data_IF_334211182549
#
_entry.id   IF_334211182549
#
_cell.length_a   1.000
_cell.length_b   1.000
_cell.length_c   1.000
_cell.angle_alpha   90.00
_cell.angle_beta   90.00
_cell.angle_gamma   90.00
#
_symmetry.space_group_name_H-M   'P 1'
#
loop_
_entity.id
_entity.type
_entity.pdbx_description
1 polymer ?
#
# COMPACT_ATOMS: atom_id res chain seq x y z
N UNK A 1 -4.47 35.38 -1.47
CA UNK A 1 -4.89 34.40 -1.65
C UNK A 1 -4.75 33.23 -0.94
N UNK A 2 -5.87 32.20 -0.29
CA UNK A 2 -5.46 31.37 0.75
C UNK A 2 -5.04 29.96 -0.18
N UNK A 3 -3.64 29.60 0.34
CA UNK A 3 -3.12 28.18 -0.11
C UNK A 3 -4.16 27.17 -0.07
N UNK A 4 -4.99 26.85 -0.91
CA UNK A 4 -5.61 25.50 -0.47
C UNK A 4 -4.17 24.51 0.28
N UNK A 5 -4.54 23.94 1.49
CA UNK A 5 -3.21 23.16 2.23
C UNK A 5 -4.49 22.14 2.53
N UNK A 6 -3.95 20.65 2.27
CA UNK A 6 -4.38 18.99 2.58
C UNK A 6 -3.69 18.72 3.01
N UNK A 7 -3.92 17.89 4.39
CA UNK A 7 -3.15 16.61 4.84
C UNK A 7 -3.78 15.55 3.99
N UNK A 8 -2.20 14.55 3.74
CA UNK A 8 -2.56 13.32 3.21
C UNK A 8 -3.13 12.45 3.82
N UNK A 9 -2.57 12.24 4.90
CA UNK A 9 -3.50 11.58 6.29
C UNK A 9 -5.61 11.79 5.92
N UNK A 10 -5.50 13.43 5.51
CA UNK A 10 -7.45 13.71 5.36
C UNK A 10 -7.60 13.40 4.56
N UNK A 11 -6.72 12.92 3.40
CA UNK A 11 -7.35 12.47 1.90
C UNK A 11 -7.56 10.99 2.05
N UNK A 12 -7.00 10.15 2.48
CA UNK A 12 -6.68 8.89 2.67
C UNK A 12 -8.20 8.87 3.14
N UNK A 13 -9.31 7.80 2.51
CA UNK A 13 -10.68 6.85 2.77
C UNK A 13 -11.58 7.91 1.77
N UNK A 14 -11.14 9.10 1.48
CA UNK A 14 -11.85 10.35 0.62
C UNK A 14 -12.47 9.53 -0.13
N UNK A 15 -13.94 10.09 -0.51
CA UNK A 15 -14.68 9.47 -1.78
C UNK A 15 -14.40 10.09 -3.03
N UNK A 16 -14.27 9.82 -3.99
CA UNK A 16 -13.69 10.37 -4.89
C UNK A 16 -15.10 9.92 -6.37
N UNK A 17 -15.51 11.20 -6.92
CA UNK A 17 -16.78 11.09 -7.84
C UNK A 17 -16.17 11.91 -9.31
N UNK A 18 -17.05 11.44 -10.03
CA UNK A 18 -16.86 11.74 -11.58
C UNK A 18 -17.66 13.58 -11.26
N UNK A 19 -17.81 14.07 -12.65
CA UNK A 19 -18.32 15.19 -12.73
C UNK A 19 -20.15 15.17 -12.46
N UNK A 20 -20.83 14.08 -12.87
CA UNK A 20 -21.89 13.73 -12.93
C UNK A 20 -22.81 13.50 -10.96
N UNK A 21 -21.28 13.17 -10.49
CA UNK A 21 -21.38 13.12 -9.16
C UNK A 21 -22.08 11.18 -8.76
N UNK A 22 -21.69 10.57 -9.70
CA UNK A 22 -20.96 9.21 -9.40
C UNK A 22 -19.91 8.80 -8.76
N UNK A 23 -19.75 7.75 -7.57
CA UNK A 23 -18.68 7.51 -6.93
C UNK A 23 -18.28 6.57 -7.69
N UNK A 24 -16.73 6.99 -8.06
CA UNK A 24 -15.64 6.01 -8.85
C UNK A 24 -14.75 5.05 -8.05
N UNK A 25 -14.96 5.48 -6.26
CA UNK A 25 -14.15 4.83 -5.53
C UNK A 25 -13.97 5.98 -4.33
N UNK A 26 -12.13 5.30 -3.88
CA UNK A 26 -11.98 6.02 -2.31
C UNK A 26 -10.71 6.38 -2.85
N UNK A 27 -9.97 7.16 -2.40
CA UNK A 27 -8.65 7.77 -1.80
C UNK A 27 -7.75 6.39 -1.15
N UNK A 28 -6.96 5.97 -1.33
CA UNK A 28 -5.61 5.14 -0.81
C UNK A 28 -4.41 5.77 -0.56
N UNK A 29 -4.32 6.57 -1.64
CA UNK A 29 -2.82 6.96 -1.56
C UNK A 29 -2.36 8.38 -2.71
N UNK A 30 -1.14 9.32 -1.97
CA UNK A 30 -0.72 10.04 -2.66
C UNK A 30 0.20 9.67 -3.45
N UNK A 31 0.56 10.18 -5.18
CA UNK A 31 2.00 9.47 -5.73
C UNK A 31 2.01 10.82 -5.89
N UNK A 32 3.87 11.00 -5.27
CA UNK A 32 5.03 12.18 -5.60
C UNK A 32 6.13 11.85 -6.81
N UNK A 33 6.55 12.33 -6.96
CA UNK A 33 8.13 12.29 -7.78
C UNK A 33 8.40 13.32 -7.14
N UNK A 34 9.84 12.87 -6.44
CA UNK A 34 11.00 13.95 -6.22
C UNK A 34 11.90 14.91 -7.13
N UNK A 35 12.37 16.13 -6.78
CA UNK A 35 12.98 16.94 -7.46
C UNK A 35 14.08 17.24 -6.94
N UNK A 36 15.54 17.52 -7.65
CA UNK A 36 16.85 17.55 -6.76
C UNK A 36 16.75 19.08 -6.02
N UNK A 37 15.88 19.70 -6.19
CA UNK A 37 16.20 21.10 -5.07
C UNK A 37 14.84 21.44 -4.74
N UNK A 38 13.36 21.06 -5.11
CA UNK A 38 12.18 21.27 -4.92
C UNK A 38 11.37 20.42 -4.42
N UNK A 39 10.38 20.64 -3.42
CA UNK A 39 9.37 20.14 -2.80
C UNK A 39 8.59 18.71 -3.81
N UNK A 40 8.73 17.67 -3.58
CA UNK A 40 8.34 16.83 -4.24
C UNK A 40 6.92 17.01 -4.88
N UNK A 41 6.78 16.96 -6.11
CA UNK A 41 5.55 16.81 -7.19
C UNK A 41 4.84 15.85 -6.56
N UNK A 42 3.14 16.20 -6.53
CA UNK A 42 2.16 15.24 -6.47
C UNK A 42 2.10 15.10 -8.14
N UNK A 43 1.67 13.70 -8.50
CA UNK A 43 1.54 13.09 -9.99
C UNK A 43 0.44 12.64 -10.07
N UNK A 44 -0.37 12.19 -8.69
CA UNK A 44 -1.43 11.71 -8.49
C UNK A 44 -2.08 11.08 -7.47
N UNK A 45 -3.04 10.40 -7.64
CA UNK A 45 -3.71 9.56 -6.35
C UNK A 45 -3.92 8.65 -6.50
N UNK A 46 -3.76 7.09 -5.71
CA UNK A 46 -4.11 6.07 -6.11
C UNK A 46 -5.40 5.99 -5.37
N UNK A 47 -6.74 5.19 -6.20
CA UNK A 47 -8.03 5.21 -5.81
C UNK A 47 -8.21 3.86 -6.12
N UNK A 48 -8.84 3.61 -4.73
CA UNK A 48 -9.53 1.95 -4.84
C UNK A 48 -10.92 2.23 -5.43
N UNK A 49 -11.31 1.17 -6.68
CA UNK A 49 -12.53 1.28 -7.49
C UNK A 49 -12.95 -0.30 -6.94
N UNK A 50 -14.37 -0.80 -7.34
CA UNK A 50 -15.36 -1.60 -7.11
C UNK A 50 -14.48 -2.80 -7.09
N UNK A 51 -14.52 -3.61 -6.76
CA UNK A 51 -13.33 -4.92 -6.87
C UNK A 51 -12.30 -4.88 -6.09
N UNK A 52 -12.08 -3.68 -4.94
CA UNK A 52 -10.89 -3.47 -4.58
C UNK A 52 -9.16 -3.39 -5.42
N UNK A 53 -9.85 -3.27 -6.76
CA UNK A 53 -8.73 -2.72 -7.36
C UNK A 53 -8.22 -1.03 -7.45
N UNK A 54 -6.60 -1.55 -7.42
CA UNK A 54 -6.20 -0.04 -7.02
C UNK A 54 -5.80 0.52 -8.21
N UNK A 55 -5.95 2.31 -8.74
CA UNK A 55 -5.98 2.72 -10.03
C UNK A 55 -5.47 3.50 -9.87
N UNK A 56 -4.46 4.35 -10.84
CA UNK A 56 -4.40 5.49 -10.91
C UNK A 56 -4.99 6.98 -11.42
N UNK A 57 -5.03 7.72 -10.82
CA UNK A 57 -5.41 9.19 -11.02
C UNK A 57 -5.13 9.83 -11.15
N UNK A 58 -4.09 10.91 -12.45
CA UNK A 58 -3.45 11.68 -12.57
C UNK A 58 -3.81 13.03 -12.03
N UNK A 59 -3.00 13.86 -11.58
CA UNK A 59 -3.35 15.34 -10.58
C UNK A 59 -3.79 16.19 -11.20
N UNK A 60 -3.68 15.85 -12.72
CA UNK A 60 -4.53 16.89 -13.69
C UNK A 60 -5.91 16.58 -14.12
N UNK A 61 -6.25 15.14 -13.23
CA UNK A 61 -8.10 15.23 -13.70
C UNK A 61 -8.09 15.18 -12.39
N UNK A 62 -7.75 15.93 -11.49
CA UNK A 62 -8.41 16.42 -10.44
C UNK A 62 -8.80 17.71 -10.29
N UNK A 63 -10.60 17.70 -10.75
CA UNK A 63 -10.45 19.03 -10.81
C UNK A 63 -10.75 19.84 -9.00
N UNK A 64 -11.21 19.33 -8.10
CA UNK A 64 -11.27 19.78 -6.61
C UNK A 64 -10.60 18.49 -5.39
N UNK A 65 -10.38 18.97 -4.76
CA UNK A 65 -10.21 18.30 -3.34
C UNK A 65 -10.64 19.50 -2.51
N UNK A 66 -12.08 18.41 -1.65
CA UNK A 66 -12.47 19.01 -0.60
C UNK A 66 -12.84 18.27 0.72
N UNK A 67 -12.93 18.86 1.65
CA UNK A 67 -12.98 18.16 2.80
C UNK A 67 -13.70 16.89 2.86
N UNK A 68 -13.76 15.37 2.44
CA UNK A 68 -14.04 14.06 2.46
C UNK A 68 -14.22 14.19 0.90
N UNK A 69 -13.99 14.74 0.16
CA UNK A 69 -14.15 14.11 -1.34
C UNK A 69 -13.36 14.83 -2.21
N UNK A 70 -12.84 14.32 -3.46
CA UNK A 70 -12.14 14.76 -4.50
C UNK A 70 -13.43 14.53 -6.15
N UNK A 71 -12.61 15.42 -6.65
CA UNK A 71 -14.06 15.72 -7.89
C UNK A 71 -12.86 15.38 -8.98
N UNK A 72 -13.06 14.38 -9.97
CA UNK A 72 -12.08 14.26 -11.06
C UNK A 72 -13.27 14.45 -12.30
N UNK A 73 -12.42 14.40 -13.32
CA UNK A 73 -13.04 14.45 -14.83
C UNK A 73 -13.69 13.53 -15.20
N UNK A 74 -13.73 12.41 -14.61
CA UNK A 74 -14.45 11.60 -14.96
C UNK A 74 -13.79 10.19 -15.94
N UNK A 75 -13.09 10.33 -16.33
CA UNK A 75 -11.84 9.37 -17.02
C UNK A 75 -10.68 8.76 -16.03
N UNK A 76 -10.86 7.56 -16.29
CA UNK A 76 -10.71 7.07 -15.03
C UNK A 76 -9.84 5.55 -15.85
N UNK A 77 -8.57 5.55 -15.88
CA UNK A 77 -7.65 4.11 -16.39
C UNK A 77 -7.96 3.65 -15.04
N UNK A 78 -8.57 2.40 -16.04
CA UNK A 78 -8.77 0.99 -15.03
C UNK A 78 -7.87 -0.17 -14.82
N UNK A 79 -6.62 0.62 -15.08
CA UNK A 79 -5.23 -0.27 -15.10
C UNK A 79 -4.83 -0.55 -14.15
N UNK A 80 -4.27 -1.82 -13.56
CA UNK A 80 -4.09 -1.77 -12.29
C UNK A 80 -2.57 -0.51 -12.03
N UNK A 81 -2.95 -0.10 -10.81
CA UNK A 81 -1.73 0.87 -10.21
C UNK A 81 -0.54 -0.23 -10.35
N UNK A 82 0.70 0.66 -10.93
CA UNK A 82 2.10 -0.11 -11.12
C UNK A 82 2.87 1.70 -10.80
N UNK A 83 3.76 1.66 -9.57
CA UNK A 83 4.51 2.74 -9.39
C UNK A 83 5.40 2.77 -10.40
N UNK A 84 6.13 4.00 -11.00
CA UNK A 84 6.88 3.87 -12.12
C UNK A 84 8.68 4.25 -11.21
N UNK A 85 9.23 4.70 -11.31
CA UNK A 85 11.01 4.60 -11.30
C UNK A 85 10.72 5.58 -10.98
N UNK A 86 10.96 6.11 -9.43
CA UNK A 86 11.17 7.27 -8.89
C UNK A 86 9.82 8.24 -8.54
N UNK A 87 8.26 7.44 -8.89
CA UNK A 87 7.70 7.72 -7.66
C UNK A 87 7.35 6.96 -6.43
N UNK A 88 6.81 8.02 -5.19
CA UNK A 88 6.73 7.46 -4.38
C UNK A 88 5.22 7.85 -3.37
N UNK A 89 4.53 6.73 -3.24
CA UNK A 89 3.49 7.06 -2.10
C UNK A 89 3.80 7.45 -0.92
N UNK A 90 3.04 8.90 -0.55
CA UNK A 90 3.25 9.49 0.34
C UNK A 90 2.55 8.44 1.86
N UNK A 91 1.17 7.41 1.83
CA UNK A 91 1.04 6.88 3.16
C UNK A 91 1.97 5.92 3.15
N UNK A 92 2.29 5.03 2.21
CA UNK A 92 2.95 4.10 2.29
C UNK A 92 4.52 3.79 2.29
N UNK A 93 5.32 4.76 2.19
CA UNK A 93 6.70 5.00 1.38
C UNK A 93 7.00 5.82 2.22
N UNK A 94 6.44 7.48 2.56
CA UNK A 94 6.99 8.72 3.33
C UNK A 94 6.99 8.79 4.16
N UNK A 95 5.59 8.32 5.03
CA UNK A 95 5.21 8.24 6.48
C UNK A 95 6.06 7.25 6.77
N UNK A 96 6.62 7.63 8.52
CA UNK A 96 7.03 6.90 9.36
C UNK A 96 8.72 7.08 8.62
N UNK A 97 9.39 7.79 7.67
CA UNK A 97 10.39 7.90 7.39
C UNK A 97 11.25 9.11 8.53
N UNK A 98 12.28 8.58 8.63
CA UNK A 98 12.95 9.74 9.73
C UNK A 98 13.79 10.71 9.19
N UNK A 99 13.77 11.95 9.08
CA UNK A 99 14.72 13.05 8.72
C UNK A 99 15.47 13.79 9.72
N UNK A 100 16.10 14.65 9.66
CA UNK A 100 17.15 15.45 10.11
C UNK A 100 16.83 16.43 9.47
N UNK A 101 16.52 17.86 10.92
CA UNK A 101 15.84 18.69 10.86
C UNK A 101 17.47 20.08 10.79
N UNK A 102 16.97 20.77 9.37
CA UNK A 102 18.53 21.05 9.03
C UNK A 102 19.25 22.46 9.92
N UNK A 103 17.71 22.65 11.03
CA UNK A 103 18.05 23.93 11.98
C UNK A 103 18.83 23.53 13.21
N UNK A 104 19.33 22.26 12.99
CA UNK A 104 20.13 20.82 14.08
C UNK A 104 19.76 20.85 15.21
N UNK A 105 18.35 20.56 14.96
CA UNK A 105 17.01 20.40 16.57
C UNK A 105 17.29 18.72 16.44
N UNK A 106 18.08 17.89 15.58
CA UNK A 106 18.15 16.60 15.29
C UNK A 106 17.53 15.87 14.48
N UNK A 107 16.84 14.62 14.72
CA UNK A 107 15.90 13.82 14.23
C UNK A 107 14.47 14.16 14.56
N UNK A 108 13.68 13.48 13.62
CA UNK A 108 12.31 13.56 13.51
C UNK A 108 11.51 12.68 13.03
N UNK A 109 10.49 11.99 12.94
CA UNK A 109 9.79 11.09 12.15
C UNK A 109 8.82 11.83 11.19
N UNK A 110 8.25 11.31 9.82
CA UNK A 110 7.17 12.15 9.32
C UNK A 110 6.12 11.12 10.02
N UNK A 111 5.15 11.96 10.69
CA UNK A 111 3.78 11.57 10.80
C UNK A 111 2.69 12.15 9.80
N UNK A 112 2.93 13.24 9.11
CA UNK A 112 1.38 13.19 7.82
C UNK A 112 2.25 14.49 7.13
N UNK A 113 2.06 14.70 6.05
CA UNK A 113 2.34 15.23 4.88
C UNK A 113 1.37 16.34 4.34
N UNK A 114 1.43 17.54 4.21
CA UNK A 114 0.48 18.53 3.63
C UNK A 114 1.09 18.94 2.07
N UNK A 115 -0.17 18.43 1.35
CA UNK A 115 -0.01 19.05 -0.13
C UNK A 115 -0.65 20.09 -0.39
N UNK A 116 -0.08 20.92 -1.29
CA UNK A 116 -0.44 22.28 -1.44
C UNK A 116 -0.08 22.87 -2.60
N UNK A 117 -0.90 24.13 -3.52
CA UNK A 117 -0.83 24.39 -4.81
C UNK A 117 0.57 25.22 -4.27
N UNK A 118 1.83 25.21 -5.06
CA UNK A 118 2.76 26.04 -5.41
C UNK A 118 2.53 27.08 -6.28
N UNK A 119 3.25 28.07 -6.41
CA UNK A 119 3.66 29.85 -6.99
C UNK A 119 2.96 29.20 -8.68
N UNK A 120 3.66 28.16 -8.79
CA UNK A 120 3.06 27.62 -10.87
C UNK A 120 1.94 26.82 -10.53
N UNK A 121 1.15 26.80 -9.45
CA UNK A 121 -0.30 26.16 -9.85
C UNK A 121 -0.46 24.57 -9.51
N UNK A 122 1.21 24.43 -9.51
CA UNK A 122 1.67 22.64 -9.03
C UNK A 122 1.23 22.46 -7.54
N UNK A 123 0.36 20.71 -7.45
CA UNK A 123 0.40 20.25 -6.15
C UNK A 123 2.01 19.92 -6.01
N UNK A 124 2.41 20.59 -4.69
CA UNK A 124 3.82 19.86 -4.04
C UNK A 124 3.33 19.66 -2.72
N UNK A 125 4.10 18.88 -1.52
CA UNK A 125 4.34 18.20 -0.59
C UNK A 125 4.88 19.75 -0.16
N UNK A 126 4.39 20.72 0.98
CA UNK A 126 4.99 21.89 1.36
C UNK A 126 5.09 21.93 2.63
N UNK A 127 4.78 21.33 3.28
CA UNK A 127 4.83 20.75 4.79
C UNK A 127 4.45 19.52 5.44
N UNK A 128 5.37 19.48 6.09
CA UNK A 128 5.66 18.04 7.10
C UNK A 128 5.05 18.57 8.78
N UNK A 129 4.30 17.46 9.17
CA UNK A 129 3.81 16.78 10.40
C UNK A 129 5.00 15.97 11.22
N UNK A 130 5.92 16.31 11.79
CA UNK A 130 6.97 15.61 12.23
C UNK A 130 6.73 15.51 13.92
N UNK A 131 7.42 14.10 14.03
CA UNK A 131 7.42 13.98 16.02
C UNK A 131 8.75 13.63 15.97
N UNK A 132 9.36 14.41 16.99
CA UNK A 132 10.31 14.18 17.71
C UNK A 132 10.64 13.12 18.42
N UNK A 133 11.84 12.42 19.10
CA UNK A 133 12.43 11.62 19.62
C UNK A 133 11.90 11.69 21.13
N UNK A 134 10.76 10.87 21.99
CA UNK A 134 10.94 11.07 23.48
C UNK A 134 11.77 11.79 24.14
N UNK A 135 11.80 12.25 25.49
CA UNK A 135 12.41 12.68 26.00
C UNK A 135 12.17 12.23 27.44
N UNK A 136 11.20 11.64 27.49
CA UNK A 136 10.45 11.01 28.92
C UNK A 136 10.85 9.89 29.16
N UNK A 137 11.05 9.31 29.83
CA UNK A 137 11.39 7.92 30.20
C UNK A 137 9.94 6.91 30.48
N UNK A 138 8.77 7.87 30.38
CA UNK A 138 7.85 6.86 30.71
C UNK A 138 7.50 6.39 29.05
N UNK A 139 6.67 4.85 28.97
CA UNK A 139 6.30 4.21 27.95
C UNK A 139 5.08 4.92 27.17
N UNK A 140 4.51 5.40 27.99
CA UNK A 140 3.48 5.60 27.38
C UNK A 140 3.64 7.42 26.63
N UNK A 141 4.56 7.92 27.12
CA UNK A 141 4.81 9.39 26.34
C UNK A 141 5.44 9.12 24.79
N UNK A 142 4.31 10.18 24.11
CA UNK A 142 4.91 10.64 22.79
C UNK A 142 5.62 10.95 22.75
N UNK A 143 6.99 11.86 21.87
CA UNK A 143 7.64 12.81 21.68
C UNK A 143 6.77 14.03 21.11
N UNK A 144 7.31 15.34 21.50
CA UNK A 144 7.05 16.35 21.09
C UNK A 144 6.40 16.53 19.41
N UNK A 145 5.54 17.15 19.17
CA UNK A 145 5.28 17.16 17.59
C UNK A 145 5.69 18.46 17.02
N UNK A 146 5.71 18.82 15.89
CA UNK A 146 6.39 20.48 15.00
C UNK A 146 6.10 19.93 13.77
N UNK A 147 5.84 21.50 13.07
CA UNK A 147 5.54 21.55 11.80
C UNK A 147 7.27 21.86 10.75
N UNK A 148 7.15 21.42 9.81
CA UNK A 148 8.36 22.01 9.61
C UNK A 148 8.01 22.14 7.80
N UNK A 149 8.60 22.85 7.14
CA UNK A 149 8.24 22.76 5.69
C UNK A 149 9.36 21.74 5.00
N UNK A 150 9.21 21.32 3.90
CA UNK A 150 10.09 20.34 3.14
C UNK A 150 11.26 20.90 2.77
N UNK A 151 11.53 21.78 2.49
CA UNK A 151 13.15 22.60 2.66
C UNK A 151 13.83 22.56 3.84
N UNK A 152 13.18 22.13 5.13
CA UNK A 152 13.92 22.45 6.43
C UNK A 152 14.42 21.09 7.01
N UNK A 153 13.99 20.19 5.93
CA UNK A 153 14.03 18.75 5.96
C UNK A 153 15.36 18.11 5.47
N UNK A 154 16.13 17.18 5.64
CA UNK A 154 17.09 16.42 4.58
C UNK A 154 16.45 15.01 5.01
N UNK A 155 15.63 14.57 3.99
CA UNK A 155 15.46 12.82 4.32
C UNK A 155 17.27 12.23 3.90
N UNK A 156 17.25 11.39 4.90
CA UNK A 156 18.27 10.43 5.11
C UNK A 156 17.94 9.28 4.05
N UNK A 157 18.35 9.89 2.64
CA UNK A 157 17.90 8.88 1.79
C UNK A 157 19.51 7.79 1.76
N UNK A 158 19.33 6.74 2.78
CA UNK A 158 19.90 5.77 2.41
C UNK A 158 19.50 5.08 1.38
N UNK A 159 19.55 4.51 0.64
CA UNK A 159 19.15 3.36 -0.33
C UNK A 159 19.60 1.99 0.61
N UNK A 160 18.14 1.77 1.46
CA UNK A 160 18.02 0.46 1.81
C UNK A 160 17.13 0.45 3.61
N UNK A 161 17.28 2.10 4.13
CA UNK A 161 16.73 2.38 5.74
C UNK A 161 15.24 2.07 5.15
N UNK A 162 14.58 1.46 4.62
CA UNK A 162 13.18 0.85 4.97
C UNK A 162 12.92 0.10 6.19
N UNK A 163 12.06 0.35 7.61
CA UNK A 163 12.16 -0.10 8.40
C UNK A 163 12.46 -1.82 8.21
N UNK A 164 13.29 -2.87 9.04
CA UNK A 164 13.92 -3.89 8.67
C UNK A 164 12.32 -4.35 8.36
N UNK A 165 12.36 -5.31 7.56
CA UNK A 165 11.38 -6.73 6.92
C UNK A 165 11.17 -7.14 8.58
N UNK A 166 11.45 -7.92 9.33
CA UNK A 166 11.03 -8.09 10.42
C UNK A 166 10.58 -6.88 11.59
N UNK A 167 10.49 -5.41 11.27
CA UNK A 167 10.16 -4.60 12.19
C UNK A 167 8.44 -4.49 11.56
N UNK A 168 8.56 -4.76 10.24
CA UNK A 168 7.20 -4.70 9.55
C UNK A 168 6.39 -5.82 10.07
N UNK A 169 6.93 -6.99 10.31
CA UNK A 169 6.64 -8.20 10.00
C UNK A 169 5.83 -8.46 11.82
N UNK A 170 6.70 -7.85 12.44
CA UNK A 170 6.17 -7.53 13.77
C UNK A 170 5.43 -6.50 14.54
N UNK A 171 5.25 -5.73 13.35
CA UNK A 171 4.10 -4.60 13.62
C UNK A 171 2.67 -4.90 12.64
N UNK A 172 2.91 -5.96 11.85
CA UNK A 172 1.72 -6.49 11.94
C UNK A 172 1.24 -8.31 12.03
N UNK A 173 1.82 -8.91 12.75
CA UNK A 173 2.07 -9.57 13.34
C UNK A 173 0.10 -9.48 14.48
N UNK A 174 -0.56 -8.42 14.74
CA UNK A 174 -1.57 -8.28 15.64
C UNK A 174 -2.98 -7.38 14.57
N UNK A 175 -2.44 -7.45 13.18
CA UNK A 175 -3.47 -7.10 12.54
C UNK A 175 -4.56 -8.37 12.14
N UNK A 176 -5.69 -7.90 11.74
CA UNK A 176 -6.61 -9.14 11.49
C UNK A 176 -6.43 -9.31 9.55
N UNK A 177 -6.62 -10.39 9.29
CA UNK A 177 -6.72 -10.98 7.91
C UNK A 177 -6.63 -9.81 6.59
N UNK A 178 -7.99 -9.33 7.08
CA UNK A 178 -8.56 -8.38 5.82
C UNK A 178 -7.67 -7.14 5.97
N UNK A 179 -6.92 -6.61 7.32
CA UNK A 179 -6.01 -5.14 7.63
C UNK A 179 -5.06 -5.93 6.74
N UNK A 180 -4.61 -7.13 7.32
CA UNK A 180 -2.88 -7.25 6.24
C UNK A 180 -3.22 -7.28 4.74
N UNK A 181 -4.23 -8.18 4.60
CA UNK A 181 -4.41 -7.69 3.12
C UNK A 181 -3.98 -6.30 2.17
N UNK A 182 -5.12 -5.79 3.24
CA UNK A 182 -5.05 -4.39 2.80
C UNK A 182 -3.48 -3.45 3.08
N UNK A 183 -2.73 -4.17 4.31
CA UNK A 183 -1.42 -3.06 3.99
C UNK A 183 -0.36 -3.97 3.19
N UNK A 184 -0.48 -5.44 3.29
CA UNK A 184 0.53 -5.89 2.26
C UNK A 184 -0.30 -4.75 0.66
N UNK A 185 -1.10 -5.10 0.07
CA UNK A 185 -1.49 -4.58 -1.08
C UNK A 185 -0.91 -2.56 -0.88
N UNK A 186 -0.98 -2.09 0.16
CA UNK A 186 -0.60 -0.81 0.04
C UNK A 186 0.98 -0.89 -0.05
N UNK A 187 1.68 -1.63 -0.04
CA UNK A 187 3.53 -2.02 -0.06
C UNK A 187 3.72 -1.62 -1.65
N UNK A 188 4.74 -0.76 -1.99
CA UNK A 188 5.89 -1.69 -3.15
C UNK A 188 5.76 -2.51 -3.17
N UNK A 189 5.77 -3.22 -5.18
CA UNK A 189 5.48 -4.46 -5.30
C UNK A 189 6.88 -5.56 -4.53
N UNK A 190 7.73 -4.78 -4.81
CA UNK A 190 9.00 -5.26 -4.11
C UNK A 190 9.37 -5.72 -2.63
N UNK A 191 8.50 -4.99 -1.96
CA UNK A 191 8.77 -4.55 -0.51
C UNK A 191 7.38 -5.55 0.01
N UNK A 192 6.04 -5.63 -0.74
CA UNK A 192 5.13 -6.31 -0.16
C UNK A 192 5.54 -8.13 -0.29
N UNK A 193 6.71 -8.56 -1.72
CA UNK A 193 7.24 -9.52 -1.51
C UNK A 193 7.99 -9.98 -0.19
N UNK A 194 8.94 -9.05 -0.15
CA UNK A 194 9.81 -9.10 1.20
C UNK A 194 9.16 -9.24 2.06
N UNK A 195 8.44 -8.70 2.49
CA UNK A 195 7.12 -8.83 3.68
C UNK A 195 6.46 -10.52 4.18
N UNK A 196 5.87 -10.43 2.40
CA UNK A 196 5.49 -11.84 2.41
C UNK A 196 6.33 -13.07 2.61
N UNK A 197 7.38 -12.74 1.96
CA UNK A 197 8.48 -13.30 2.52
C UNK A 197 8.57 -13.86 3.83
N UNK A 198 8.42 -12.94 4.81
CA UNK A 198 9.18 -13.34 5.83
C UNK A 198 7.29 -13.38 7.08
N UNK A 199 6.68 -13.11 6.89
CA UNK A 199 5.25 -13.56 7.14
C UNK A 199 5.44 -15.39 7.95
N UNK A 200 4.89 -15.66 8.42
CA UNK A 200 4.24 -16.60 8.95
C UNK A 200 3.17 -17.67 7.92
N UNK A 201 2.84 -18.55 7.49
CA UNK A 201 2.70 -19.63 6.08
C UNK A 201 1.03 -19.28 6.68
N UNK A 202 0.67 -19.40 8.03
CA UNK A 202 -0.60 -19.62 8.30
C UNK A 202 -1.38 -18.10 7.84
N UNK A 203 -0.66 -17.16 8.25
CA UNK A 203 -0.72 -15.67 8.48
C UNK A 203 -0.82 -14.89 7.11
N UNK A 204 -0.05 -14.90 6.46
CA UNK A 204 0.03 -15.12 4.67
C UNK A 204 -1.14 -15.96 4.08
N UNK A 205 -1.70 -17.10 4.22
CA UNK A 205 -2.88 -17.87 4.10
C UNK A 205 -4.21 -16.74 4.05
N UNK A 206 -4.37 -16.26 5.80
CA UNK A 206 -5.37 -15.75 5.84
C UNK A 206 -5.72 -14.84 5.00
N UNK A 207 -4.52 -13.85 5.05
CA UNK A 207 -4.22 -12.70 4.56
C UNK A 207 -4.79 -12.91 2.81
N UNK A 208 -3.93 -13.59 2.21
CA UNK A 208 -3.76 -13.76 0.48
C UNK A 208 -5.69 -14.61 0.60
N UNK A 209 -6.56 -15.05 1.50
CA UNK A 209 -7.99 -14.97 1.42
C UNK A 209 -8.52 -13.72 1.21
N UNK A 210 -8.15 -12.74 1.85
CA UNK A 210 -8.76 -11.48 1.72
C UNK A 210 -8.78 -10.44 0.74
N UNK A 211 -7.73 -11.26 -0.04
CA UNK A 211 -7.16 -10.54 -1.28
C UNK A 211 -8.12 -10.64 -2.52
N UNK A 212 -8.32 -9.53 -3.91
CA UNK A 212 -8.26 -9.52 -5.23
C UNK A 212 -7.82 -11.05 -5.81
N UNK A 213 -7.87 -12.09 -6.69
CA UNK A 213 -7.80 -13.03 -7.41
C UNK A 213 -6.47 -12.77 -7.86
N UNK A 214 -6.32 -11.79 -8.52
CA UNK A 214 -5.46 -11.43 -9.70
C UNK A 214 -3.93 -10.93 -8.56
N UNK A 215 -4.83 -10.64 -7.30
CA UNK A 215 -3.25 -10.33 -6.45
C UNK A 215 -3.11 -11.81 -5.37
N UNK A 216 -3.69 -12.32 -5.42
CA UNK A 216 -3.23 -13.93 -4.59
C UNK A 216 -2.67 -14.70 -5.66
N UNK A 217 -3.18 -14.63 -6.64
CA UNK A 217 -1.92 -15.19 -8.06
C UNK A 217 -0.85 -15.13 -7.99
N UNK A 218 -0.64 -13.47 -8.05
CA UNK A 218 0.83 -12.67 -7.97
C UNK A 218 1.81 -12.81 -7.42
N UNK A 219 1.58 -13.24 -5.69
CA UNK A 219 2.49 -13.03 -4.80
C UNK A 219 2.44 -14.59 -4.60
N UNK A 220 1.65 -15.29 -4.82
CA UNK A 220 1.88 -16.78 -5.27
C UNK A 220 2.75 -17.30 -5.80
N UNK A 221 2.75 -16.59 -7.56
CA UNK A 221 3.83 -17.02 -8.43
C UNK A 221 5.18 -16.27 -7.71
N UNK A 222 5.36 -15.33 -7.51
CA UNK A 222 6.54 -14.78 -7.20
C UNK A 222 6.99 -15.55 -5.76
N UNK A 223 6.72 -16.44 -4.91
CA UNK A 223 6.98 -17.36 -4.02
C UNK A 223 7.55 -18.87 -4.93
N UNK A 224 8.72 -19.68 -3.77
CA UNK A 224 9.27 -20.79 -4.18
C UNK A 224 8.58 -21.54 -3.98
N UNK A 225 8.55 -22.79 -4.74
CA UNK A 225 7.36 -23.75 -5.09
C UNK A 225 6.99 -24.47 -3.60
N UNK A 226 7.96 -24.89 -3.21
CA UNK A 226 7.74 -25.47 -1.43
C UNK A 226 7.15 -24.43 -0.63
N UNK A 227 7.13 -22.81 -0.53
CA UNK A 227 6.48 -22.16 0.76
C UNK A 227 5.35 -21.95 -0.53
N UNK A 228 5.12 -21.72 -1.66
CA UNK A 228 3.53 -22.13 -1.89
C UNK A 228 2.83 -23.16 -1.63
N UNK A 229 2.98 -24.21 -1.87
CA UNK A 229 2.67 -25.16 -1.69
C UNK A 229 2.06 -24.86 0.18
N UNK A 230 3.07 -25.05 1.00
CA UNK A 230 2.74 -24.47 2.77
C UNK A 230 1.53 -23.68 2.70
N UNK A 231 1.74 -22.66 2.09
CA UNK A 231 0.82 -21.47 2.30
C UNK A 231 -0.56 -22.21 1.78
N UNK A 232 -0.63 -22.98 0.29
CA UNK A 232 -2.07 -23.42 0.40
C UNK A 232 -2.05 -24.60 1.47
N UNK A 233 -1.87 -25.44 1.56
CA UNK A 233 -1.86 -26.04 2.89
C UNK A 233 -2.71 -25.67 3.83
N UNK A 234 -2.29 -24.36 4.45
CA UNK A 234 -2.61 -23.47 5.18
C UNK A 234 -3.76 -22.92 4.90
N UNK A 235 -4.51 -22.64 3.29
CA UNK A 235 -5.57 -21.94 3.30
C UNK A 235 -6.77 -23.07 3.59
N UNK A 236 -8.45 -22.24 3.70
CA UNK A 236 -9.24 -23.10 3.43
C UNK A 236 -8.96 -24.22 1.76
N UNK A 237 -9.82 -25.23 1.71
CA UNK A 237 -9.36 -26.00 0.52
C UNK A 237 -10.15 -25.26 -0.49
N UNK A 238 -11.20 -25.16 -0.59
CA UNK A 238 -12.06 -23.97 -1.25
C UNK A 238 -11.24 -23.09 -1.87
N UNK A 239 -10.60 -21.97 -1.10
CA UNK A 239 -9.96 -21.02 -1.83
C UNK A 239 -8.88 -21.16 -1.88
N UNK A 240 -8.22 -22.46 -1.88
CA UNK A 240 -6.74 -22.97 -2.41
C UNK A 240 -7.15 -23.97 -3.64
N UNK A 241 -7.93 -23.99 -4.13
CA UNK A 241 -8.83 -24.62 -5.18
C UNK A 241 -8.87 -23.54 -5.98
N UNK A 242 -9.84 -22.29 -5.76
CA UNK A 242 -10.10 -21.38 -6.65
C UNK A 242 -8.97 -20.37 -7.38
N UNK A 243 -7.62 -20.21 -6.47
CA UNK A 243 -6.72 -19.78 -6.29
C UNK A 243 -5.68 -20.40 -7.65
N UNK A 244 -5.48 -21.92 -7.34
CA UNK A 244 -5.04 -23.07 -7.95
C UNK A 244 -5.54 -22.64 -10.03
N UNK A 245 -6.91 -22.75 -9.63
CA UNK A 245 -7.35 -22.43 -11.22
C UNK A 245 -7.21 -21.49 -12.11
N UNK A 246 -6.75 -20.34 -11.52
CA UNK A 246 -6.16 -19.25 -11.82
C UNK A 246 -4.79 -19.45 -12.01
N UNK A 247 -4.06 -20.28 -12.08
CA UNK A 247 -2.04 -20.49 -12.15
C UNK A 247 -2.06 -21.36 -13.58
N UNK A 248 -1.32 -21.35 -14.05
CA UNK A 248 -0.88 -22.43 -15.50
C UNK A 248 -1.03 -23.88 -15.30
N UNK A 249 -1.55 -24.66 -15.81
CA UNK A 249 -2.17 -26.13 -15.10
C UNK A 249 -0.84 -26.45 -14.71
N UNK A 250 0.65 -26.18 -15.42
CA UNK A 250 1.81 -26.90 -15.17
C UNK A 250 2.10 -26.32 -13.95
N UNK A 251 1.84 -25.21 -13.43
CA UNK A 251 2.50 -24.90 -12.18
C UNK A 251 1.02 -25.29 -11.29
N UNK A 252 -0.32 -25.27 -11.34
CA UNK A 252 -1.42 -25.73 -9.98
C UNK A 252 -0.64 -27.44 -10.28
N UNK A 253 -0.38 -28.31 -10.87
CA UNK A 253 -0.43 -29.39 -11.09
C UNK A 253 1.52 -29.66 -9.62
N UNK A 254 1.94 -28.66 -10.25
CA UNK A 254 3.30 -28.62 -9.01
C UNK A 254 3.22 -28.35 -7.88
N UNK A 255 2.35 -27.49 -8.05
CA UNK A 255 2.24 -27.16 -6.43
C UNK A 255 1.06 -28.18 -6.22
N UNK A 256 0.52 -28.88 -5.96
CA UNK A 256 -0.43 -30.01 -5.61
C UNK A 256 0.23 -31.17 -5.15
N UNK A 257 1.68 -31.26 -6.10
CA UNK A 257 2.74 -32.09 -6.22
C UNK A 257 3.56 -32.06 -4.31
N UNK A 258 3.58 -30.91 -3.88
CA UNK A 258 4.29 -30.70 -3.15
C UNK A 258 3.07 -30.31 -2.17
N UNK A 259 2.13 -30.65 -1.71
CA UNK A 259 1.51 -30.25 -0.80
C UNK A 259 1.34 -31.61 -0.14
N UNK A 260 0.84 -31.38 1.44
CA UNK A 260 0.41 -32.52 1.86
C UNK A 260 -0.76 -33.26 1.21
N UNK A 261 -0.07 -34.90 1.63
CA UNK A 261 -1.48 -35.73 0.12
C UNK A 261 -2.96 -35.27 0.81
N UNK A 262 -3.19 -35.47 1.97
CA UNK A 262 -4.47 -35.07 2.98
C UNK A 262 -5.33 -33.97 1.98
N UNK A 263 -4.47 -32.96 2.25
CA UNK A 263 -5.14 -31.78 1.97
C UNK A 263 -5.01 -31.72 0.39
N UNK A 264 -4.25 -31.78 -0.04
CA UNK A 264 -3.90 -31.67 -1.78
C UNK A 264 -4.64 -32.96 -2.32
N UNK A 265 -5.30 -33.66 -1.92
CA UNK A 265 -6.75 -34.88 -2.18
C UNK A 265 -7.94 -33.52 -1.79
N UNK A 266 -8.50 -32.98 -0.99
CA UNK A 266 -9.32 -32.09 -1.15
C UNK A 266 -9.30 -31.40 -1.73
N UNK A 267 -8.18 -30.37 -2.37
CA UNK A 267 -8.44 -29.39 -3.13
C UNK A 267 -8.63 -30.06 -4.40
N UNK A 268 -7.76 -31.04 -4.85
CA UNK A 268 -7.93 -31.90 -5.98
C UNK A 268 -9.74 -32.47 -6.49
N UNK A 269 -9.82 -32.74 -5.24
CA UNK A 269 -11.81 -33.10 -5.15
C UNK A 269 -12.45 -31.78 -5.84
N UNK A 270 -12.03 -30.66 -5.14
CA UNK A 270 -12.36 -29.43 -5.47
C UNK A 270 -12.88 -28.90 -6.89
N UNK A 271 -11.34 -28.54 -7.54
CA UNK A 271 -10.80 -28.45 -8.80
C UNK A 271 -11.34 -29.38 -9.82
N UNK A 272 -11.99 -31.23 -9.35
CA UNK A 272 -12.96 -31.60 -10.55
C UNK A 272 -14.06 -31.49 -10.33
N UNK A 273 -14.59 -30.47 -9.79
CA UNK A 273 -15.91 -30.50 -9.53
C UNK A 273 -16.65 -29.12 -10.40
N UNK A 274 -15.57 -28.35 -10.90
CA UNK A 274 -15.24 -26.80 -11.64
C UNK A 274 -15.97 -25.95 -10.86
N UNK A 275 -16.41 -24.56 -11.59
CA UNK A 275 -16.50 -23.43 -10.91
C UNK A 275 -18.18 -23.18 -10.93
N UNK A 276 -18.63 -23.99 -11.96
CA UNK A 276 -20.13 -24.65 -11.89
C UNK A 276 -21.06 -25.09 -11.35
N UNK A 277 -21.12 -25.31 -10.04
CA UNK A 277 -21.55 -26.44 -9.29
C UNK A 277 -22.41 -25.48 -8.08
N UNK A 278 -21.44 -24.39 -7.98
CA UNK A 278 -21.88 -23.44 -6.66
C UNK A 278 -23.51 -22.56 -6.62
#
# INVERSE_FOLDING_TARGET
MSTQRVFVARLAGCAVFDPAGDRLGRVRDVVVVYRASDPPRVVGLVVEIPGRRHVFVSIGRVTSIATGQVITTGLINVRRFQPRGGEVRVLAELLGRRVHLIDGSGEAVIEDAAIERNRLGEWAIGQLFLRRPKTSASPFAKGPTTFANWSDVRERMAPGESQSVEQLVASYSELLPADLANTLLDLPDARMMEVAGELPDDRLADALEEMPEDDQAHILEQLGDERAADILDAMEPDDAADLLAQLPEGRSEQLLDLMEPDEADDVRALLAYGPDTA
#
